data_IF_207970748827
#
_entry.id   IF_207970748827
#
_cell.length_a   1.000
_cell.length_b   1.000
_cell.length_c   1.000
_cell.angle_alpha   90.00
_cell.angle_beta   90.00
_cell.angle_gamma   90.00
#
_symmetry.space_group_name_H-M   'P 1'
#
loop_
_entity.id
_entity.type
_entity.pdbx_description
1 polymer ?
#
# COMPACT_ATOMS: atom_id res chain seq x y z
N UNK A 1 17.73 12.81 4.31
CA UNK A 1 16.59 12.91 2.95
C UNK A 1 15.20 13.73 3.74
N UNK A 2 15.58 15.18 3.34
CA UNK A 2 14.40 15.90 3.44
C UNK A 2 13.09 15.54 2.50
N UNK A 3 12.28 16.84 2.64
CA UNK A 3 10.81 16.05 2.45
C UNK A 3 10.78 16.63 0.73
N UNK A 4 11.59 17.55 0.10
CA UNK A 4 12.02 17.41 -1.23
C UNK A 4 12.93 16.44 -1.46
N UNK A 5 13.75 16.19 -0.90
CA UNK A 5 14.28 14.92 -1.41
C UNK A 5 13.22 13.66 -1.82
N UNK A 6 12.39 13.37 -0.76
CA UNK A 6 11.57 12.33 -0.70
C UNK A 6 10.48 12.52 -1.80
N UNK A 7 9.99 13.88 -2.31
CA UNK A 7 9.07 14.01 -3.07
C UNK A 7 10.04 13.39 -4.54
N UNK A 8 11.01 13.73 -4.99
CA UNK A 8 12.23 13.64 -6.00
C UNK A 8 12.29 12.20 -5.98
N UNK A 9 12.60 11.45 -4.69
CA UNK A 9 12.48 10.14 -4.94
C UNK A 9 11.21 9.25 -5.38
N UNK A 10 9.91 9.81 -4.84
CA UNK A 10 8.59 9.52 -5.30
C UNK A 10 8.41 9.26 -6.73
N UNK A 11 9.21 10.31 -7.27
CA UNK A 11 9.21 10.76 -8.87
C UNK A 11 9.65 9.61 -9.74
N UNK A 12 10.68 9.30 -8.95
CA UNK A 12 12.16 8.81 -9.95
C UNK A 12 11.59 7.28 -9.98
N UNK A 13 11.86 7.30 -8.80
CA UNK A 13 11.47 5.55 -8.44
C UNK A 13 9.85 4.97 -9.06
N UNK A 14 8.89 6.05 -8.72
CA UNK A 14 7.49 5.99 -9.21
C UNK A 14 7.03 4.79 -8.36
N UNK A 15 6.97 5.76 -7.12
CA UNK A 15 6.23 4.93 -5.98
C UNK A 15 5.33 4.65 -5.62
N UNK A 16 4.54 5.58 -6.03
CA UNK A 16 2.51 5.20 -5.91
C UNK A 16 2.34 4.71 -7.03
N UNK A 17 2.86 4.44 -8.48
CA UNK A 17 2.52 3.66 -9.36
C UNK A 17 2.52 2.06 -9.24
N UNK A 18 4.14 1.98 -8.66
CA UNK A 18 4.72 0.39 -8.04
C UNK A 18 3.41 -0.09 -6.86
N UNK A 19 2.74 0.77 -5.86
CA UNK A 19 1.70 0.71 -4.97
C UNK A 19 0.84 0.63 -5.60
N UNK A 20 -0.01 1.22 -6.23
CA UNK A 20 -1.09 0.59 -7.26
C UNK A 20 -0.86 -0.36 -8.19
N UNK A 21 0.03 -1.03 -8.53
CA UNK A 21 0.24 -2.48 -9.33
C UNK A 21 0.56 -3.41 -8.21
N UNK A 22 1.32 -3.08 -7.00
CA UNK A 22 0.85 -3.72 -5.63
C UNK A 22 -0.50 -4.50 -5.35
N UNK A 23 -1.21 -3.04 -4.43
CA UNK A 23 -2.16 -3.36 -4.42
C UNK A 23 -2.96 -4.57 -5.37
N UNK A 24 -3.28 -4.51 -6.37
CA UNK A 24 -4.50 -5.14 -7.77
C UNK A 24 -3.56 -6.24 -7.40
N UNK A 25 -2.12 -6.73 -8.08
CA UNK A 25 -1.72 -7.83 -7.85
C UNK A 25 -1.98 -8.62 -6.33
N UNK A 26 -2.05 -8.38 -5.71
CA UNK A 26 -2.64 -8.77 -3.83
C UNK A 26 -3.71 -8.90 -3.55
N UNK A 27 -4.63 -8.09 -4.48
CA UNK A 27 -5.94 -8.42 -4.25
C UNK A 27 -6.80 -9.56 -5.26
N UNK A 28 -5.88 -9.19 -5.99
CA UNK A 28 -6.31 -10.76 -7.46
C UNK A 28 -6.04 -11.94 -6.93
N UNK A 29 -4.77 -11.89 -6.85
CA UNK A 29 -4.38 -13.14 -5.87
C UNK A 29 -5.20 -13.57 -4.67
N UNK A 30 -5.27 -13.12 -3.63
CA UNK A 30 -6.55 -13.00 -2.74
C UNK A 30 -7.56 -13.54 -3.34
N UNK A 31 -8.34 -13.06 -4.12
CA UNK A 31 -9.38 -12.78 -4.69
C UNK A 31 -9.76 -14.73 -5.68
N UNK A 32 -8.27 -15.30 -6.24
CA UNK A 32 -8.23 -16.72 -6.46
C UNK A 32 -7.92 -17.52 -5.34
N UNK A 33 -7.26 -17.01 -4.28
CA UNK A 33 -7.01 -17.70 -3.36
C UNK A 33 -8.06 -18.77 -2.48
N UNK A 34 -8.47 -17.49 -2.07
CA UNK A 34 -9.11 -17.55 -0.75
C UNK A 34 -10.37 -16.26 -0.99
N UNK A 35 -11.38 -16.62 -1.99
CA UNK A 35 -12.97 -15.99 -2.12
C UNK A 35 -13.71 -16.07 -1.14
N UNK A 36 -13.67 -16.91 -0.35
CA UNK A 36 -14.77 -16.26 0.62
C UNK A 36 -14.15 -15.33 1.44
N UNK A 37 -13.13 -15.34 2.45
CA UNK A 37 -12.09 -13.98 2.66
C UNK A 37 -11.97 -12.68 2.14
N UNK A 38 -12.05 -12.68 1.14
CA UNK A 38 -12.00 -11.81 -0.23
C UNK A 38 -13.06 -11.28 -0.18
N UNK A 39 -14.29 -11.83 -0.37
CA UNK A 39 -15.88 -11.33 -0.45
C UNK A 39 -16.32 -10.73 0.97
N UNK A 40 -16.09 -11.39 2.36
CA UNK A 40 -16.48 -11.11 3.25
C UNK A 40 -15.24 -9.77 3.22
N UNK A 41 -14.72 -9.49 3.19
CA UNK A 41 -13.79 -7.75 2.98
C UNK A 41 -14.63 -6.81 2.10
N UNK A 42 -14.97 -6.86 0.95
CA UNK A 42 -14.94 -6.46 -0.15
C UNK A 42 -16.59 -6.20 -0.55
N UNK A 43 -17.38 -7.25 0.18
CA UNK A 43 -18.52 -7.67 0.18
C UNK A 43 -19.13 -7.44 -1.47
N UNK A 44 -18.17 -7.88 -2.26
CA UNK A 44 -18.74 -7.75 -3.78
C UNK A 44 -17.02 -8.35 -4.20
N UNK A 45 -17.43 -9.42 -5.40
CA UNK A 45 -16.32 -9.58 -6.43
C UNK A 45 -15.81 -8.57 -7.46
N UNK A 46 -16.94 -8.03 -7.38
CA UNK A 46 -16.30 -6.62 -8.35
C UNK A 46 -15.30 -5.83 -7.83
N UNK A 47 -13.98 -5.98 -7.86
CA UNK A 47 -13.32 -4.62 -7.68
C UNK A 47 -13.00 -3.26 -8.82
N UNK A 48 -13.91 -3.46 -9.91
CA UNK A 48 -13.82 -2.56 -10.89
C UNK A 48 -14.40 -0.73 -9.63
N UNK A 49 -15.07 -1.08 -8.87
CA UNK A 49 -15.53 -0.26 -8.03
C UNK A 49 -14.54 0.19 -7.15
N UNK A 50 -13.87 -0.26 -6.59
CA UNK A 50 -13.07 0.01 -5.77
C UNK A 50 -11.82 1.14 -6.58
N UNK A 51 -11.42 2.62 -5.57
CA UNK A 51 -10.72 3.49 -6.25
C UNK A 51 -9.57 3.51 -5.24
N UNK A 52 -8.18 4.08 -5.60
CA UNK A 52 -7.35 3.93 -4.95
C UNK A 52 -6.69 5.59 -4.74
N UNK A 53 -6.56 6.09 -3.75
CA UNK A 53 -5.87 7.44 -3.38
C UNK A 53 -4.63 7.77 -2.85
N UNK A 54 -4.10 8.54 -3.21
CA UNK A 54 -2.56 8.61 -2.13
C UNK A 54 -2.80 9.42 -1.17
N UNK A 55 -2.62 9.11 -0.29
CA UNK A 55 -2.58 9.28 1.08
C UNK A 55 -1.54 9.89 1.54
N UNK A 56 -0.26 9.24 1.61
CA UNK A 56 1.11 10.03 1.91
C UNK A 56 1.69 9.11 1.32
N UNK A 57 3.40 9.87 1.84
CA UNK A 57 4.63 8.96 1.54
C UNK A 57 5.15 9.26 2.46
N UNK A 58 6.22 8.73 3.27
CA UNK A 58 6.99 8.53 4.88
C UNK A 58 8.23 8.22 4.57
N UNK A 59 9.11 8.52 5.01
CA UNK A 59 10.20 7.65 5.06
C UNK A 59 10.51 7.47 6.66
N UNK A 60 10.89 6.15 7.21
CA UNK A 60 10.43 5.26 8.34
C UNK A 60 11.43 4.87 8.67
N UNK A 61 12.18 5.14 10.25
CA UNK A 61 13.33 3.95 10.79
C UNK A 61 12.33 3.36 11.56
N UNK A 62 12.48 1.78 11.30
CA UNK A 62 11.54 1.30 12.70
C UNK A 62 12.46 0.36 13.57
N UNK A 63 12.79 -0.13 14.52
CA UNK A 63 13.47 -0.61 15.33
C UNK A 63 13.21 -1.98 15.51
N UNK A 64 14.19 -2.89 15.09
CA UNK A 64 13.33 -4.50 15.63
C UNK A 64 15.11 -4.65 16.73
N UNK A 65 14.67 -4.51 17.99
CA UNK A 65 15.44 -4.76 19.22
C UNK A 65 16.11 -3.39 18.69
N UNK A 66 17.77 -3.52 18.55
CA UNK A 66 18.78 -2.59 18.30
C UNK A 66 18.89 -2.58 16.93
N UNK A 67 18.47 -2.79 16.03
CA UNK A 67 18.82 -3.30 14.70
C UNK A 67 17.93 -1.88 13.79
N UNK A 68 18.01 -1.39 13.32
CA UNK A 68 17.04 0.42 12.59
C UNK A 68 17.11 -0.73 11.38
N UNK A 69 15.66 -0.77 11.20
CA UNK A 69 15.43 -1.08 9.29
C UNK A 69 14.78 0.29 8.86
N UNK A 70 15.40 0.61 7.49
CA UNK A 70 15.09 2.17 7.34
C UNK A 70 14.80 2.02 5.55
N UNK A 71 13.37 2.68 5.69
CA UNK A 71 12.31 2.27 3.92
C UNK A 71 11.78 3.74 4.09
N UNK A 72 11.44 3.73 2.78
CA UNK A 72 10.45 4.18 2.54
C UNK A 72 8.85 3.93 1.97
N UNK A 73 7.96 4.42 3.22
CA UNK A 73 6.47 4.04 2.80
C UNK A 73 5.44 4.62 2.14
N UNK A 74 4.68 4.42 1.22
CA UNK A 74 4.00 5.27 0.48
C UNK A 74 2.65 4.28 1.03
N UNK A 75 1.59 5.57 1.33
CA UNK A 75 -0.25 4.61 1.42
C UNK A 75 -0.91 5.08 0.73
N UNK A 76 -1.57 4.21 0.45
CA UNK A 76 -2.66 4.35 0.04
C UNK A 76 -4.55 4.14 0.17
N UNK A 77 -5.45 5.01 0.33
CA UNK A 77 -6.27 4.65 0.79
C UNK A 77 -7.44 3.74 -0.13
N UNK A 78 -7.99 2.82 0.13
CA UNK A 78 -9.08 2.21 -0.95
C UNK A 78 -9.91 1.95 -0.79
N UNK A 79 -10.54 2.68 -1.25
CA UNK A 79 -12.70 3.01 -1.25
C UNK A 79 -12.93 2.41 -2.25
N UNK A 80 -14.12 2.38 -1.24
CA UNK A 80 -15.27 1.49 -2.04
C UNK A 80 -16.55 1.68 -1.93
N UNK A 81 -17.60 2.17 -2.47
CA UNK A 81 -19.01 2.92 -2.31
C UNK A 81 -18.75 4.40 -1.48
N UNK A 82 -17.61 4.83 -1.89
CA UNK A 82 -17.11 6.30 -1.28
C UNK A 82 -16.73 5.90 0.11
N UNK A 83 -16.93 5.05 0.73
CA UNK A 83 -16.10 4.95 1.73
C UNK A 83 -14.46 4.54 1.73
N UNK A 84 -13.88 4.83 2.85
CA UNK A 84 -12.73 4.31 3.38
C UNK A 84 -12.65 3.21 3.74
N UNK A 85 -11.93 1.79 3.15
CA UNK A 85 -12.50 0.37 3.87
C UNK A 85 -10.90 0.21 4.32
N UNK A 86 -10.14 0.25 3.41
CA UNK A 86 -8.72 0.20 4.21
C UNK A 86 -7.96 0.72 3.86
N UNK A 87 -6.52 0.71 4.25
CA UNK A 87 -5.20 1.53 3.53
C UNK A 87 -4.61 0.31 3.16
N UNK A 88 -3.46 0.49 2.18
CA UNK A 88 -2.50 -0.47 1.75
C UNK A 88 -1.01 0.55 2.03
N UNK A 89 -0.50 -0.18 2.23
CA UNK A 89 0.95 0.23 2.33
C UNK A 89 1.50 -0.20 1.58
N UNK A 90 2.63 0.14 0.71
CA UNK A 90 3.70 -0.19 -0.11
C UNK A 90 5.32 0.05 0.69
N UNK A 91 6.49 -0.82 1.02
CA UNK A 91 6.97 -0.49 1.52
C UNK A 91 8.64 -0.98 0.44
N UNK A 92 9.22 0.33 0.24
CA UNK A 92 10.36 0.28 -0.12
C UNK A 92 11.91 0.53 0.01
N UNK A 93 12.69 -0.11 -0.07
CA UNK A 93 14.23 0.00 0.31
C UNK A 93 14.75 1.72 0.22
N UNK A 94 15.46 2.52 0.15
CA UNK A 94 15.96 3.56 -0.34
C UNK A 94 16.92 3.82 -2.05
N UNK A 95 16.71 2.79 -2.17
CA UNK A 95 16.91 2.71 -3.70
C UNK A 95 16.16 2.33 -4.17
N UNK A 96 14.77 2.27 -3.75
CA UNK A 96 13.44 1.98 -4.75
C UNK A 96 13.16 0.81 -4.77
N UNK A 97 13.86 -0.43 -4.17
CA UNK A 97 13.41 -1.73 -4.07
C UNK A 97 12.20 -2.08 -3.63
N UNK A 98 11.23 -3.42 -3.85
CA UNK A 98 9.99 -3.47 -3.05
C UNK A 98 10.41 -4.53 -1.98
N UNK A 99 10.45 -3.58 -0.65
CA UNK A 99 10.09 -4.77 0.50
C UNK A 99 9.21 -5.57 0.74
N UNK A 100 7.78 -5.36 1.15
CA UNK A 100 6.93 -5.39 1.64
C UNK A 100 5.99 -5.01 1.23
N UNK A 101 4.88 -5.51 1.35
CA UNK A 101 3.02 -4.80 1.00
C UNK A 101 2.28 -5.40 2.39
N UNK A 102 1.17 -4.34 2.91
CA UNK A 102 0.57 -4.68 3.64
C UNK A 102 -0.69 -4.04 3.51
N UNK A 103 -2.15 -4.88 3.47
CA UNK A 103 -2.98 -4.12 3.07
C UNK A 103 -4.11 -4.29 4.80
N UNK A 104 -3.97 -3.19 5.23
CA UNK A 104 -5.17 -2.68 6.81
C UNK A 104 -6.17 -2.11 6.87
N UNK A 105 -7.01 -3.32 7.38
CA UNK A 105 -8.80 -2.86 7.06
C UNK A 105 -8.96 -1.91 8.09
N UNK A 106 -9.64 -1.19 7.67
CA UNK A 106 -10.27 0.33 9.22
C UNK A 106 -10.78 -1.05 10.21
N UNK A 107 -11.02 -0.77 11.28
CA UNK A 107 -11.79 -1.47 12.24
C UNK A 107 -13.10 -1.33 12.49
N UNK A 108 -13.68 -2.00 12.04
CA UNK A 108 -15.48 -1.30 11.93
C UNK A 108 -16.15 -1.04 13.31
#
# INVERSE_FOLDING_TARGET
MDTRDLKTFEVKEKVFDKAVKGFWNHVNSWKKEEPASFLEAFKTFDISVVKLERERIALVINYRFDHPIEYVQATLNVILDERLIAQYHYLSTLEGEVMDDVLSFEDK
#
